data_IF_861378448667
#
_entry.id   IF_861378448667
#
_cell.length_a   1.000
_cell.length_b   1.000
_cell.length_c   1.000
_cell.angle_alpha   90.00
_cell.angle_beta   90.00
_cell.angle_gamma   90.00
#
_symmetry.space_group_name_H-M   'P 1'
#
loop_
_entity.id
_entity.type
_entity.pdbx_description
1 polymer ?
#
# COMPACT_ATOMS: atom_id res chain seq x y z
N UNK A 1 -8.23 -18.43 -0.66
CA UNK A 1 -7.63 -16.56 -0.76
C UNK A 1 -8.36 -15.85 -0.88
N UNK A 2 -9.17 -14.56 -0.15
CA UNK A 2 -10.46 -14.03 -1.24
C UNK A 2 -9.19 -12.81 -1.37
N UNK A 3 -9.93 -12.10 -1.87
CA UNK A 3 -9.28 -11.34 -3.17
C UNK A 3 -9.95 -9.54 -2.39
N UNK A 4 -9.26 -8.94 -1.32
CA UNK A 4 -9.50 -7.82 -0.96
C UNK A 4 -8.96 -6.74 -2.07
N UNK A 5 -10.07 -5.62 -2.60
CA UNK A 5 -10.48 -5.07 -3.45
C UNK A 5 -9.53 -3.61 -2.79
N UNK A 6 -8.51 -3.43 -2.22
CA UNK A 6 -7.93 -2.42 -1.17
C UNK A 6 -6.48 -2.14 -2.19
N UNK A 7 -6.81 -1.52 -2.95
CA UNK A 7 -5.35 -1.17 -3.74
C UNK A 7 -4.51 -0.83 -2.43
N UNK A 8 -2.99 -0.68 -2.51
CA UNK A 8 -1.97 -0.10 -2.01
C UNK A 8 -1.81 1.39 -1.71
N UNK A 9 -1.70 1.82 -1.20
CA UNK A 9 -1.57 3.68 -1.12
C UNK A 9 -0.28 3.62 -2.17
N UNK A 10 -0.04 4.88 -2.58
CA UNK A 10 0.81 4.86 -3.77
C UNK A 10 1.02 4.17 -5.10
N UNK A 11 -0.07 2.59 -5.02
CA UNK A 11 0.35 2.23 -6.14
C UNK A 11 -0.13 2.77 -7.22
N UNK A 12 0.13 3.83 -8.32
CA UNK A 12 -0.46 4.02 -9.12
C UNK A 12 0.02 3.37 -10.27
N UNK A 13 0.40 2.10 -10.71
CA UNK A 13 0.24 1.25 -11.73
C UNK A 13 -1.06 0.64 -11.84
N UNK A 14 -1.08 0.07 -10.43
CA UNK A 14 -2.72 -1.16 -10.43
C UNK A 14 -3.82 -1.03 -10.01
N UNK A 15 -3.28 0.13 -8.97
CA UNK A 15 -4.79 0.76 -8.44
C UNK A 15 -6.13 1.27 -9.31
N UNK A 16 -5.81 1.94 -10.21
CA UNK A 16 -6.97 1.98 -11.29
C UNK A 16 -8.00 0.59 -11.53
N UNK A 17 -7.40 -0.96 -11.56
CA UNK A 17 -8.05 -1.67 -11.93
C UNK A 17 -9.18 -2.50 -11.22
N UNK A 18 -8.78 -1.43 -9.69
CA UNK A 18 -10.32 -1.47 -8.70
C UNK A 18 -10.70 -0.49 -8.41
N UNK A 19 -12.02 -0.89 -9.17
CA UNK A 19 -13.19 0.67 -9.34
C UNK A 19 -14.64 0.05 -8.66
N UNK A 20 -15.47 1.02 -8.37
CA UNK A 20 -16.26 1.04 -7.89
C UNK A 20 -17.84 1.63 -8.72
N UNK A 21 -18.61 0.63 -8.77
CA UNK A 21 -20.14 0.60 -9.22
C UNK A 21 -21.02 0.78 -8.41
N UNK A 22 -21.66 1.59 -8.03
CA UNK A 22 -22.92 1.46 -7.07
C UNK A 22 -22.73 1.49 -6.00
N UNK A 23 -21.46 1.80 -5.34
CA UNK A 23 -20.83 1.54 -3.85
C UNK A 23 -20.29 0.21 -3.97
N UNK A 24 -20.50 -0.34 -4.98
CA UNK A 24 -19.22 -1.80 -4.87
C UNK A 24 -18.18 -2.11 -5.72
N UNK A 25 -17.11 -2.66 -4.87
CA UNK A 25 -16.01 -2.62 -5.81
C UNK A 25 -15.85 -3.91 -6.43
N UNK A 26 -14.82 -3.79 -7.60
CA UNK A 26 -14.78 -4.73 -8.63
C UNK A 26 -13.08 -5.02 -8.79
N UNK A 27 -12.72 -6.00 -10.03
CA UNK A 27 -11.90 -5.78 -10.40
C UNK A 27 -12.15 -5.83 -11.60
N UNK A 28 -11.29 -4.61 -12.79
CA UNK A 28 -11.20 -4.61 -14.08
C UNK A 28 -10.06 -5.16 -14.76
N UNK A 29 -10.75 -6.06 -15.84
CA UNK A 29 -10.26 -6.99 -16.70
C UNK A 29 -8.22 -5.96 -17.10
N UNK A 30 -7.35 -6.30 -17.32
CA UNK A 30 -6.02 -5.39 -17.34
C UNK A 30 -5.70 -4.85 -18.71
N UNK A 31 -6.95 -5.80 -19.71
CA UNK A 31 -6.80 -4.98 -21.14
C UNK A 31 -7.98 -4.59 -21.14
N UNK A 32 -9.19 -3.69 -20.39
CA UNK A 32 -9.48 -3.06 -20.55
C UNK A 32 -9.12 -1.20 -19.42
N UNK A 33 -8.15 -1.92 -18.84
CA UNK A 33 -8.10 -0.72 -17.96
C UNK A 33 -6.85 -0.01 -18.54
N UNK A 34 -7.34 1.73 -18.65
CA UNK A 34 -6.54 2.37 -18.86
C UNK A 34 -5.47 3.13 -18.06
N UNK A 35 -3.72 3.18 -17.96
CA UNK A 35 -3.05 3.18 -17.10
C UNK A 35 -3.71 4.70 -16.86
N UNK A 36 -3.70 4.70 -15.14
CA UNK A 36 -4.04 6.24 -14.95
C UNK A 36 -3.32 5.91 -13.30
N UNK A 37 -2.63 7.21 -12.61
CA UNK A 37 -2.12 7.17 -11.24
C UNK A 37 -3.18 7.00 -10.23
N UNK A 38 -3.01 6.51 -8.99
CA UNK A 38 -3.93 6.25 -8.18
C UNK A 38 -4.93 7.35 -7.94
N UNK A 39 -6.48 7.43 -7.96
CA UNK A 39 -7.00 8.38 -7.67
C UNK A 39 -7.50 8.38 -5.68
N UNK A 40 -7.57 9.16 -5.16
CA UNK A 40 -7.93 8.83 -3.57
C UNK A 40 -8.89 9.98 -3.01
N UNK A 41 -9.79 9.07 -2.50
CA UNK A 41 -10.75 9.41 -2.17
C UNK A 41 -10.60 11.09 -1.38
N UNK A 42 -11.58 11.91 -1.58
CA UNK A 42 -11.60 13.60 -1.54
C UNK A 42 -10.93 13.06 0.66
N UNK A 43 -11.57 12.69 1.21
CA UNK A 43 -11.48 12.08 3.04
C UNK A 43 -10.24 11.97 3.28
N UNK A 44 -9.94 11.10 2.25
CA UNK A 44 -8.21 10.64 2.62
C UNK A 44 -7.45 11.75 2.32
N UNK A 45 -7.45 12.55 1.15
CA UNK A 45 -6.74 13.46 0.74
C UNK A 45 -6.19 14.48 1.56
N UNK A 46 -7.89 14.78 2.10
CA UNK A 46 -7.74 15.58 3.28
C UNK A 46 -7.30 15.35 5.00
N UNK A 47 -7.33 14.22 5.18
CA UNK A 47 -6.34 13.73 6.29
C UNK A 47 -4.98 13.51 5.71
N UNK A 48 -4.56 13.35 5.20
CA UNK A 48 -3.31 13.26 4.66
C UNK A 48 -2.39 14.73 4.57
N UNK A 49 -3.66 16.08 4.46
CA UNK A 49 -2.90 17.16 4.14
C UNK A 49 -2.14 17.31 2.84
N UNK A 50 -2.98 16.69 1.73
CA UNK A 50 -2.27 16.53 0.56
C UNK A 50 -2.97 17.48 -0.32
N UNK A 51 -2.24 18.17 -1.48
CA UNK A 51 -3.19 17.97 -3.16
C UNK A 51 -3.53 16.93 -3.81
N UNK A 52 -3.96 16.88 -4.30
CA UNK A 52 -4.30 15.72 -5.66
C UNK A 52 -3.23 15.59 -6.26
N UNK A 53 -2.28 17.09 -6.72
CA UNK A 53 -1.24 16.59 -7.41
C UNK A 53 0.24 16.14 -6.40
N UNK A 54 0.35 15.90 -5.46
CA UNK A 54 0.76 15.67 -4.42
C UNK A 54 0.46 13.83 -4.18
N UNK A 55 -1.17 13.97 -3.85
CA UNK A 55 -1.50 12.51 -3.97
C UNK A 55 -0.99 11.72 -4.87
N UNK A 56 -1.17 12.48 -6.60
CA UNK A 56 -0.62 11.76 -7.41
C UNK A 56 0.96 11.37 -7.75
N UNK A 57 2.07 11.86 -6.52
CA UNK A 57 3.27 11.53 -6.28
C UNK A 57 3.50 10.39 -5.24
N UNK A 58 2.67 9.90 -4.49
CA UNK A 58 3.15 9.35 -3.15
C UNK A 58 3.71 8.22 -3.90
N UNK A 59 4.57 7.81 -2.80
CA UNK A 59 5.68 6.81 -2.69
C UNK A 59 4.57 5.28 -2.10
N UNK A 60 4.86 4.13 -2.56
CA UNK A 60 4.39 3.02 -2.17
C UNK A 60 4.29 2.80 -1.00
N UNK A 61 3.32 2.57 -0.04
CA UNK A 61 3.05 1.95 1.39
C UNK A 61 3.49 0.78 1.50
N UNK A 62 4.21 0.17 0.68
CA UNK A 62 4.50 -1.39 0.63
C UNK A 62 5.97 -1.73 1.27
N UNK A 63 6.37 -2.57 2.66
CA UNK A 63 7.68 -2.27 3.33
C UNK A 63 7.44 -3.63 3.59
N UNK A 64 8.74 -4.35 3.17
CA UNK A 64 8.98 -5.68 4.16
C UNK A 64 9.73 -5.58 5.16
N UNK A 65 9.12 -5.63 6.67
CA UNK A 65 9.18 -5.30 7.72
C UNK A 65 10.12 -6.40 8.11
N UNK A 66 9.87 -7.58 8.38
CA UNK A 66 10.63 -8.57 8.88
C UNK A 66 10.73 -10.09 7.52
N UNK A 67 12.08 -10.38 7.52
CA UNK A 67 12.40 -11.12 6.53
C UNK A 67 12.85 -12.43 7.92
N UNK A 68 12.33 -14.12 7.97
CA UNK A 68 12.81 -15.04 8.76
C UNK A 68 13.81 -15.98 7.68
N UNK A 69 14.61 -15.78 7.81
CA UNK A 69 15.94 -16.76 7.28
C UNK A 69 16.25 -17.95 7.98
N UNK A 70 16.19 -19.68 7.32
CA UNK A 70 16.89 -20.54 7.93
C UNK A 70 17.88 -20.54 8.67
N UNK A 71 18.08 -21.32 9.55
CA UNK A 71 19.32 -21.32 9.86
C UNK A 71 20.82 -21.56 8.88
N UNK A 72 21.95 -21.37 9.00
CA UNK A 72 22.71 -21.69 7.75
C UNK A 72 23.11 -23.26 7.88
N UNK A 73 23.04 -23.70 9.17
CA UNK A 73 23.27 -25.07 9.10
C UNK A 73 21.85 -25.78 10.11
N UNK A 74 21.95 -27.46 9.60
CA UNK A 74 20.20 -27.71 10.60
C UNK A 74 19.82 -27.27 11.65
N UNK A 75 21.53 -27.62 12.52
CA UNK A 75 20.91 -27.02 13.76
C UNK A 75 21.17 -25.31 14.17
N UNK A 76 21.55 -24.25 13.38
CA UNK A 76 21.38 -23.48 14.10
C UNK A 76 19.93 -22.73 13.42
N UNK A 77 19.73 -21.54 14.79
CA UNK A 77 18.55 -20.82 15.07
C UNK A 77 18.26 -20.24 14.09
N UNK A 78 17.41 -20.31 13.42
CA UNK A 78 16.49 -19.24 12.52
C UNK A 78 16.65 -17.59 12.54
N UNK A 79 17.08 -17.10 12.23
CA UNK A 79 17.57 -15.44 12.08
C UNK A 79 16.74 -14.25 11.78
N UNK A 80 16.12 -13.69 12.53
CA UNK A 80 15.64 -12.59 11.71
C UNK A 80 15.86 -10.97 11.28
N UNK A 81 15.77 -10.60 10.09
CA UNK A 81 16.05 -9.47 9.71
C UNK A 81 14.82 -8.25 9.38
N UNK A 82 14.83 -7.45 10.37
CA UNK A 82 14.41 -6.38 10.86
C UNK A 82 14.49 -5.39 9.95
N UNK A 83 13.69 -5.02 9.33
CA UNK A 83 13.65 -3.26 8.63
C UNK A 83 13.39 -2.25 9.19
N UNK A 84 13.48 -1.16 9.38
CA UNK A 84 12.59 0.00 10.37
C UNK A 84 11.77 0.63 8.98
N UNK A 85 10.71 1.47 9.47
CA UNK A 85 9.87 1.51 8.72
C UNK A 85 10.02 3.05 7.71
N UNK A 86 9.86 3.16 6.96
CA UNK A 86 10.27 4.54 6.16
C UNK A 86 9.66 5.50 6.79
N UNK A 87 10.32 7.13 6.64
CA UNK A 87 10.12 8.11 7.66
C UNK A 87 8.49 8.15 6.94
N UNK A 88 8.66 8.61 5.46
CA UNK A 88 7.10 8.76 4.67
C UNK A 88 6.08 7.99 5.19
N UNK A 89 6.51 6.45 5.57
CA UNK A 89 5.05 5.65 5.82
C UNK A 89 4.92 6.17 7.33
N UNK A 90 5.61 6.25 8.60
CA UNK A 90 5.51 6.44 9.63
C UNK A 90 4.30 8.21 9.59
N UNK A 91 4.69 9.03 8.59
CA UNK A 91 4.40 10.34 8.25
C UNK A 91 2.82 9.92 8.18
N UNK A 92 2.53 8.91 7.06
CA UNK A 92 1.51 8.65 6.87
C UNK A 92 0.42 7.85 7.92
N UNK A 93 1.55 7.15 8.49
CA UNK A 93 0.03 6.54 9.62
C UNK A 93 0.17 7.30 10.44
N UNK A 94 0.73 8.32 11.12
CA UNK A 94 0.52 8.95 12.38
C UNK A 94 -0.93 10.15 11.74
N UNK A 95 -0.95 10.53 10.58
CA UNK A 95 -1.83 11.61 9.71
C UNK A 95 -3.49 10.88 10.18
N UNK A 96 -3.23 9.16 9.74
CA UNK A 96 -4.36 8.47 9.79
C UNK A 96 -4.73 7.74 10.56
N UNK A 97 -4.06 7.89 11.96
CA UNK A 97 -4.35 7.08 13.54
C UNK A 97 -4.26 5.77 13.22
N UNK A 98 -3.20 5.62 12.38
CA UNK A 98 -2.74 4.33 12.18
C UNK A 98 -1.26 3.84 13.34
N UNK A 99 -1.48 2.30 13.68
CA UNK A 99 -0.31 2.10 13.99
C UNK A 99 0.48 0.54 13.54
N UNK A 100 1.36 0.69 13.44
CA UNK A 100 2.04 -0.86 12.72
C UNK A 100 1.86 -2.16 14.11
N UNK A 101 1.21 -2.95 13.70
CA UNK A 101 1.22 -3.95 14.75
C UNK A 101 2.71 -5.01 14.85
#
# INVERSE_FOLDING_TARGET
MVLQLCPVLGDHKYSARVSTVLGQRFLLPAESTKPQRQVLDEALIRRLHLTPSQAAQLPLHLHLHCLHLPGARPRDTPSELLAPLPPYFSRTLQYLGLHQQ
#
